data_IF_017223103699
#
_entry.id   IF_017223103699
#
_cell.length_a   1.000
_cell.length_b   1.000
_cell.length_c   1.000
_cell.angle_alpha   90.00
_cell.angle_beta   90.00
_cell.angle_gamma   90.00
#
_symmetry.space_group_name_H-M   'P 1'
#
loop_
_entity.id
_entity.type
_entity.pdbx_description
1 polymer ?
#
# COMPACT_ATOMS: atom_id res chain seq x y z
N UNK A 1 22.15 16.06 -23.93
CA UNK A 1 21.77 16.35 -22.28
C UNK A 1 21.23 15.18 -21.54
N UNK A 2 22.24 14.40 -21.25
CA UNK A 2 22.13 13.22 -20.89
C UNK A 2 21.14 13.79 -19.36
N UNK A 3 19.94 13.13 -18.86
CA UNK A 3 19.02 13.05 -18.08
C UNK A 3 20.37 12.64 -16.52
N UNK A 4 20.47 13.40 -16.02
CA UNK A 4 21.09 13.25 -14.44
C UNK A 4 20.20 12.29 -14.11
N UNK A 5 20.83 10.79 -13.36
CA UNK A 5 20.28 10.01 -12.68
C UNK A 5 19.52 11.09 -11.71
N UNK A 6 18.48 10.31 -11.11
CA UNK A 6 18.31 11.29 -9.70
C UNK A 6 19.00 10.99 -8.84
N UNK A 7 19.96 12.04 -8.13
CA UNK A 7 20.99 12.35 -7.05
C UNK A 7 20.25 11.77 -6.10
N UNK A 8 20.43 11.04 -4.73
CA UNK A 8 20.47 11.37 -3.49
C UNK A 8 20.08 12.71 -2.83
N UNK A 9 18.84 13.61 -3.49
CA UNK A 9 19.24 14.98 -2.95
C UNK A 9 18.54 14.98 -1.21
N UNK A 10 19.49 15.34 -0.59
CA UNK A 10 18.80 16.30 1.02
C UNK A 10 17.63 15.93 1.55
N UNK A 11 16.85 14.59 1.48
CA UNK A 11 15.48 14.05 2.01
C UNK A 11 15.55 13.94 3.22
N UNK A 12 15.04 14.68 3.89
CA UNK A 12 14.77 14.79 5.18
C UNK A 12 14.52 13.83 5.78
N UNK A 13 15.49 13.29 6.95
CA UNK A 13 15.55 11.59 7.56
C UNK A 13 14.26 11.47 8.31
N UNK A 14 13.58 12.43 8.37
CA UNK A 14 11.62 12.46 9.21
C UNK A 14 10.95 11.69 7.76
N UNK A 15 11.43 12.48 6.69
CA UNK A 15 10.19 11.77 5.36
C UNK A 15 10.71 10.37 4.92
N UNK A 16 12.16 9.94 5.18
CA UNK A 16 12.19 8.72 5.71
C UNK A 16 11.33 8.09 6.38
N UNK A 17 11.89 8.58 8.00
CA UNK A 17 11.20 7.70 8.96
C UNK A 17 9.58 7.64 8.71
N UNK A 18 8.51 8.79 8.31
CA UNK A 18 7.37 8.70 7.78
C UNK A 18 7.10 7.74 6.64
N UNK A 19 7.85 7.28 5.72
CA UNK A 19 7.22 6.73 5.02
C UNK A 19 7.79 4.64 4.55
N UNK A 20 8.54 4.84 6.22
CA UNK A 20 8.49 3.58 6.63
C UNK A 20 6.99 3.09 7.68
N UNK A 21 6.66 4.50 8.39
CA UNK A 21 5.98 4.45 9.28
C UNK A 21 4.23 3.85 8.33
N UNK A 22 3.77 4.37 7.38
CA UNK A 22 3.37 4.19 5.83
C UNK A 22 3.38 3.11 5.82
N UNK A 23 4.41 2.29 5.85
CA UNK A 23 4.32 1.20 5.29
C UNK A 23 4.10 -0.13 6.42
N UNK A 24 4.41 0.52 7.95
CA UNK A 24 3.89 -0.42 8.51
C UNK A 24 2.38 -0.35 8.90
N UNK A 25 1.87 1.05 8.54
CA UNK A 25 0.50 0.90 8.73
C UNK A 25 -0.09 -0.12 7.66
N UNK A 26 0.47 0.09 6.50
CA UNK A 26 -0.55 -1.00 5.52
C UNK A 26 -0.07 -2.63 5.83
N UNK A 27 1.20 -2.56 6.43
CA UNK A 27 1.30 -4.48 6.70
C UNK A 27 0.26 -4.58 8.05
N UNK A 28 0.43 -3.54 8.84
CA UNK A 28 -0.52 -3.79 9.95
C UNK A 28 -2.03 -4.26 10.01
N UNK A 29 -2.23 -3.35 9.07
CA UNK A 29 -3.27 -3.85 8.23
C UNK A 29 -3.39 -5.19 7.78
N UNK A 30 -2.97 -5.90 6.76
CA UNK A 30 -2.87 -6.75 6.24
C UNK A 30 -2.56 -8.20 7.33
N UNK A 31 -1.67 -7.80 8.59
CA UNK A 31 -1.76 -8.66 9.62
C UNK A 31 -3.35 -8.60 10.52
N UNK A 32 -3.94 -7.82 10.65
CA UNK A 32 -4.90 -7.40 11.07
C UNK A 32 -6.46 -8.23 10.59
N UNK A 33 -5.92 -8.04 9.10
CA UNK A 33 -7.08 -8.61 7.79
C UNK A 33 -7.07 -10.20 8.00
N UNK A 34 -5.30 -10.53 8.04
CA UNK A 34 -5.54 -12.08 7.83
C UNK A 34 -6.04 -13.04 9.27
N UNK A 35 -5.87 -12.31 10.40
CA UNK A 35 -6.03 -12.56 11.84
C UNK A 35 -7.68 -12.56 12.07
N UNK A 36 -8.45 -11.50 10.94
CA UNK A 36 -9.36 -11.48 11.64
C UNK A 36 -10.28 -12.26 10.40
N UNK A 37 -10.09 -12.80 9.14
CA UNK A 37 -10.55 -12.93 8.42
C UNK A 37 -12.27 -13.42 8.58
N UNK A 38 -12.44 -13.81 9.81
CA UNK A 38 -14.20 -14.28 10.08
C UNK A 38 -14.97 -13.58 10.49
N UNK A 39 -14.60 -11.96 10.92
CA UNK A 39 -15.96 -10.81 11.52
C UNK A 39 -15.99 -10.07 11.10
N UNK A 40 -17.16 -9.30 10.93
CA UNK A 40 -17.80 -7.94 10.28
C UNK A 40 -16.74 -6.76 11.37
N UNK A 41 -16.01 -7.45 12.38
CA UNK A 41 -15.49 -6.22 13.39
C UNK A 41 -14.07 -6.71 12.62
N UNK A 42 -13.37 -7.73 12.40
CA UNK A 42 -12.11 -7.75 11.67
C UNK A 42 -12.13 -6.26 10.43
N UNK A 43 -13.14 -6.25 9.86
CA UNK A 43 -12.88 -5.16 8.52
C UNK A 43 -12.58 -3.95 8.93
N UNK A 44 -13.26 -3.01 10.01
CA UNK A 44 -13.50 -1.81 10.55
C UNK A 44 -11.86 -1.72 11.27
N UNK A 45 -11.41 -2.54 12.00
CA UNK A 45 -9.47 -3.00 12.72
C UNK A 45 -9.10 -3.21 11.53
N UNK A 46 -9.22 -3.60 10.17
CA UNK A 46 -8.29 -3.57 8.81
C UNK A 46 -8.03 -2.50 8.08
N UNK A 47 -9.61 -1.58 8.35
CA UNK A 47 -9.53 -0.45 7.44
C UNK A 47 -8.96 0.57 8.30
N UNK A 48 -9.10 0.82 9.20
CA UNK A 48 -8.15 1.98 9.95
C UNK A 48 -7.10 2.36 9.94
N UNK A 49 -6.07 1.60 10.28
CA UNK A 49 -4.63 1.75 9.95
C UNK A 49 -4.24 2.10 8.51
N UNK A 50 -5.10 1.62 7.74
CA UNK A 50 -4.44 1.32 5.98
C UNK A 50 -4.67 2.79 5.77
N UNK A 51 -6.33 3.24 6.46
CA UNK A 51 -6.76 4.63 6.01
C UNK A 51 -6.14 5.63 6.40
N UNK A 52 -5.47 5.69 7.82
CA UNK A 52 -4.37 6.22 8.30
C UNK A 52 -3.16 6.66 7.52
N UNK A 53 -2.42 5.41 6.79
CA UNK A 53 -1.26 5.03 6.02
C UNK A 53 -1.93 6.56 4.30
N UNK A 54 -3.05 6.18 3.98
CA UNK A 54 -3.54 7.05 2.61
C UNK A 54 -3.41 8.11 2.77
N UNK A 55 -3.79 8.48 4.11
CA UNK A 55 -4.26 10.02 4.85
C UNK A 55 -2.93 10.60 4.95
N UNK A 56 -1.94 9.85 5.55
CA UNK A 56 -0.71 10.95 5.73
C UNK A 56 -0.17 10.80 4.53
N UNK A 57 0.18 9.54 3.51
CA UNK A 57 0.35 9.96 2.47
C UNK A 57 0.08 10.93 1.27
N UNK A 58 -1.00 11.29 1.43
CA UNK A 58 -1.99 12.70 0.64
C UNK A 58 -1.34 13.97 1.61
N UNK A 59 -1.11 14.19 2.83
CA UNK A 59 -0.80 15.01 3.25
C UNK A 59 0.08 15.91 3.35
N UNK A 60 1.00 14.32 3.61
CA UNK A 60 2.85 15.11 3.19
C UNK A 60 3.11 14.79 1.12
N UNK A 61 2.09 14.30 0.98
CA UNK A 61 2.94 14.28 -0.65
C UNK A 61 3.62 15.32 -1.19
N UNK A 62 3.35 16.31 -0.86
CA UNK A 62 3.90 18.02 -1.26
C UNK A 62 5.57 17.74 -1.09
N UNK A 63 5.84 17.25 0.43
CA UNK A 63 7.03 17.15 1.03
C UNK A 63 7.98 16.48 0.25
N UNK A 64 7.60 15.22 -0.32
CA UNK A 64 8.53 14.47 -1.13
C UNK A 64 8.70 14.25 -2.99
N UNK A 65 7.97 15.79 -2.95
CA UNK A 65 7.96 15.81 -4.44
C UNK A 65 9.46 16.25 -4.84
N UNK A 66 9.92 15.73 -6.25
CA UNK A 66 10.69 15.79 -7.10
C UNK A 66 11.77 14.88 -6.09
N UNK A 67 11.65 14.12 -5.42
CA UNK A 67 12.45 12.99 -4.31
C UNK A 67 12.03 11.72 -4.92
N UNK A 68 12.78 10.89 -4.70
CA UNK A 68 12.97 9.20 -4.89
C UNK A 68 11.52 8.65 -3.91
N UNK A 69 11.43 9.46 -2.62
CA UNK A 69 10.27 8.96 -1.81
C UNK A 69 8.99 9.59 -2.31
N UNK A 70 8.72 10.01 -3.75
CA UNK A 70 7.60 10.30 -4.52
C UNK A 70 7.27 9.34 -5.07
N UNK A 71 8.16 8.50 -5.77
CA UNK A 71 7.79 6.58 -6.02
C UNK A 71 7.43 6.13 -5.08
N UNK A 72 7.47 6.02 -3.57
CA UNK A 72 7.20 5.34 -2.98
C UNK A 72 5.74 5.32 -2.13
N UNK A 73 5.13 7.33 -2.13
CA UNK A 73 4.18 7.52 -2.00
C UNK A 73 3.07 6.88 -2.95
N UNK A 74 3.91 7.50 -4.22
CA UNK A 74 2.35 6.96 -5.69
C UNK A 74 2.47 5.44 -5.69
N UNK A 75 3.52 4.39 -4.86
CA UNK A 75 3.39 2.65 -4.64
C UNK A 75 2.18 2.44 -3.77
N UNK A 76 2.57 3.30 -2.28
CA UNK A 76 1.72 3.23 -1.37
C UNK A 76 -0.24 3.92 -1.99
N UNK A 77 -0.07 4.81 -2.40
CA UNK A 77 -1.55 5.29 -2.37
C UNK A 77 -2.14 4.39 -3.59
N UNK A 78 -1.29 3.87 -4.62
CA UNK A 78 -2.29 3.11 -5.51
C UNK A 78 -2.50 1.62 -5.55
N UNK A 79 -1.54 1.32 -4.12
CA UNK A 79 -2.09 0.01 -3.63
C UNK A 79 -3.04 -0.12 -2.58
N UNK A 80 -3.02 1.01 -1.71
CA UNK A 80 -4.96 1.47 -1.27
C UNK A 80 -5.65 1.44 -2.19
N UNK A 81 -5.87 2.19 -2.97
CA UNK A 81 -6.78 2.64 -4.05
C UNK A 81 -7.09 1.02 -4.79
N UNK A 82 -6.32 0.08 -5.42
CA UNK A 82 -6.35 -0.85 -5.48
C UNK A 82 -6.94 -2.06 -5.02
N UNK A 83 -6.42 -1.86 -3.70
CA UNK A 83 -6.87 -2.88 -2.61
C UNK A 83 -8.58 -2.62 -2.38
N UNK A 84 -8.68 -1.31 -2.20
CA UNK A 84 -10.29 -0.66 -1.96
C UNK A 84 -10.98 -1.29 -2.82
N UNK A 85 -10.41 -1.00 -4.25
CA UNK A 85 -11.62 -1.34 -5.43
C UNK A 85 -11.87 -2.91 -5.10
N UNK A 86 -10.71 -3.48 -4.95
CA UNK A 86 -10.92 -5.14 -5.03
C UNK A 86 -12.03 -5.50 -3.69
N UNK A 87 -11.89 -4.94 -2.75
CA UNK A 87 -12.34 -5.50 -1.55
C UNK A 87 -14.22 -4.93 -1.62
N UNK A 88 -14.01 -4.06 -2.62
CA UNK A 88 -15.72 -3.69 -2.95
C UNK A 88 -16.41 -4.56 -3.56
N UNK A 89 -15.80 -5.18 -5.05
CA UNK A 89 -15.96 -6.33 -5.89
C UNK A 89 -16.00 -7.21 -4.88
N UNK A 90 -15.37 -8.10 -3.61
CA UNK A 90 -15.82 -8.69 -2.80
C UNK A 90 -16.73 -8.75 -1.75
N UNK A 91 -17.24 -7.34 -1.36
CA UNK A 91 -18.79 -6.95 -0.89
C UNK A 91 -19.05 -7.64 -1.79
N UNK A 92 -19.21 -7.11 -3.30
CA UNK A 92 -20.76 -7.33 -4.25
C UNK A 92 -20.45 -8.60 -4.51
N UNK A 93 -19.56 -9.67 -4.33
CA UNK A 93 -19.74 -10.99 -4.69
C UNK A 93 -20.48 -11.78 -3.61
N UNK A 94 -19.68 -11.57 -2.63
CA UNK A 94 -20.32 -12.51 -1.07
C UNK A 94 -21.89 -11.83 -1.05
N UNK A 95 -22.45 -10.63 -0.88
CA UNK A 95 -24.21 -10.94 -1.33
C UNK A 95 -24.92 -11.77 -1.99
N UNK A 96 -24.21 -12.18 -3.08
CA UNK A 96 -24.92 -12.98 -4.28
C UNK A 96 -24.28 -14.55 -4.10
N UNK A 97 -25.18 -15.88 -3.69
CA UNK A 97 -24.93 -17.51 -3.43
C UNK A 97 -23.87 -17.94 -4.61
N UNK A 98 -24.16 -17.82 -5.82
CA UNK A 98 -22.52 -17.73 -6.91
C UNK A 98 -21.87 -17.16 -6.70
N UNK A 99 -21.73 -15.87 -6.28
CA UNK A 99 -20.20 -15.31 -5.63
C UNK A 99 -19.89 -15.51 -4.76
N UNK A 100 -19.88 -16.32 -4.24
CA UNK A 100 -19.35 -16.76 -2.82
C UNK A 100 -17.75 -17.28 -2.76
N UNK A 101 -17.99 -18.65 -3.64
CA UNK A 101 -16.70 -19.36 -4.62
C UNK A 101 -15.72 -18.62 -4.94
N UNK A 102 -16.44 -17.64 -5.75
CA UNK A 102 -15.30 -15.99 -6.30
C UNK A 102 -14.54 -15.46 -5.18
N UNK A 103 -15.66 -14.98 -4.42
CA UNK A 103 -15.27 -14.26 -3.44
C UNK A 103 -14.22 -14.78 -2.58
N UNK A 104 -14.01 -15.93 -2.17
CA UNK A 104 -13.28 -16.72 -1.87
C UNK A 104 -11.73 -16.86 -2.07
N UNK A 105 -11.53 -17.30 -3.50
CA UNK A 105 -10.71 -16.84 -4.12
C UNK A 105 -9.88 -15.64 -4.52
N UNK A 106 -11.18 -14.90 -4.70
CA UNK A 106 -10.33 -13.66 -4.74
C UNK A 106 -9.17 -12.67 -3.29
N UNK A 107 -10.20 -12.70 -1.99
CA UNK A 107 -10.18 -12.44 -1.11
C UNK A 107 -8.36 -13.03 -0.67
N UNK A 108 -8.06 -14.27 -1.31
CA UNK A 108 -6.85 -14.69 -0.93
C UNK A 108 -5.54 -14.22 -1.67
N UNK A 109 -6.12 -14.07 -3.01
CA UNK A 109 -4.96 -13.31 -4.30
C UNK A 109 -4.60 -12.19 -3.94
N UNK A 110 -5.86 -11.25 -2.93
CA UNK A 110 -6.04 -10.26 -2.77
C UNK A 110 -4.98 -9.95 -1.79
N UNK A 111 -5.36 -10.72 -0.68
CA UNK A 111 -4.08 -10.87 0.39
C UNK A 111 -2.79 -10.53 0.40
N UNK A 112 -2.36 -12.03 -0.88
CA UNK A 112 -1.11 -12.13 -1.41
C UNK A 112 -0.52 -11.77 -2.02
N UNK A 113 -1.51 -10.36 -3.04
CA UNK A 113 -0.88 -9.50 -3.60
C UNK A 113 -0.56 -7.75 -2.96
N UNK A 114 -1.08 -8.02 -2.04
CA UNK A 114 -1.54 -6.57 -0.89
C UNK A 114 0.50 -6.78 -0.26
N UNK A 115 0.09 -8.25 0.28
CA UNK A 115 1.30 -8.43 1.53
C UNK A 115 2.83 -8.58 0.14
N UNK A 116 2.94 -8.61 -1.04
CA UNK A 116 3.77 -9.04 -1.88
C UNK A 116 3.65 -7.54 -2.61
N UNK A 117 3.11 -6.45 -2.15
CA UNK A 117 3.40 -5.10 -3.05
C UNK A 117 3.74 -4.17 -1.38
N UNK A 118 3.26 -4.75 -0.71
CA UNK A 118 3.99 -3.92 0.82
C UNK A 118 5.20 -4.30 1.14
N UNK A 119 5.59 -5.32 1.22
CA UNK A 119 7.22 -5.98 1.38
C UNK A 119 8.44 -5.52 0.31
N UNK A 120 7.63 -5.99 -0.96
CA UNK A 120 8.28 -5.35 -2.04
C UNK A 120 8.91 -3.89 -1.73
N UNK A 121 7.63 -2.96 -2.12
CA UNK A 121 7.98 -1.22 -1.64
C UNK A 121 8.88 -1.29 -0.40
N UNK A 122 8.47 -1.90 0.48
CA UNK A 122 9.16 -1.72 1.93
C UNK A 122 11.08 -2.35 2.10
N UNK A 123 10.86 -3.20 1.74
CA UNK A 123 12.29 -3.48 0.96
C UNK A 123 13.66 -2.75 0.04
N UNK A 124 13.05 -2.14 -1.22
CA UNK A 124 13.58 -1.52 -2.12
C UNK A 124 13.09 0.31 -1.30
N UNK A 125 12.97 0.62 -0.31
CA UNK A 125 12.76 1.60 0.78
C UNK A 125 13.86 1.36 1.65
N UNK A 126 14.11 0.01 2.50
CA UNK A 126 15.22 -0.06 2.74
C UNK A 126 16.98 0.27 2.30
N UNK A 127 16.58 -0.58 1.41
CA UNK A 127 17.97 -0.16 0.29
C UNK A 127 18.06 1.17 -0.47
N UNK A 128 17.26 2.11 -0.04
CA UNK A 128 17.16 3.13 -1.23
C UNK A 128 17.03 2.84 -2.32
N UNK A 129 15.82 2.30 -2.94
CA UNK A 129 16.12 2.05 -4.41
C UNK A 129 14.97 2.13 -4.36
N UNK A 130 14.50 2.65 -5.53
CA UNK A 130 13.38 2.79 -6.33
C UNK A 130 11.89 1.73 -6.18
N UNK A 131 10.67 2.08 -5.55
CA UNK A 131 10.10 0.41 -6.11
C UNK A 131 9.69 0.02 -7.43
N UNK A 132 9.02 -1.16 -7.47
CA UNK A 132 9.41 -2.09 -8.54
C UNK A 132 8.84 -1.51 -9.61
N UNK A 133 8.03 -0.44 -9.78
CA UNK A 133 7.33 0.22 -11.16
C UNK A 133 7.69 1.04 -11.48
N UNK A 134 8.46 1.81 -10.58
CA UNK A 134 8.73 3.47 -11.45
C UNK A 134 9.77 3.58 -12.08
N UNK A 135 10.36 2.96 -12.56
CA UNK A 135 11.63 2.76 -13.59
C UNK A 135 11.14 3.48 -15.19
N UNK A 136 9.65 4.11 -15.36
CA UNK A 136 9.51 4.37 -16.72
C UNK A 136 8.34 6.12 -16.56
N UNK A 137 8.98 6.80 -15.14
CA UNK A 137 8.20 7.80 -15.33
C UNK A 137 9.10 9.25 -14.37
#
# INVERSE_FOLDING_TARGET
MAAQPPTPQNVRTSLIHVTHLIYALHASAVVVGLLSSATVAGGLVFGLPSLAAVVLNYWMAGEVRGTWLEAHFRWQIRTFWFTLLWLIVYGLLIITLIGIPVAWVLIFILGLWVAYRVGRGWLALKNGELPPVSRNQ
#
